data_IF_542985699712
#
_entry.id   IF_542985699712
#
_cell.length_a   1.000
_cell.length_b   1.000
_cell.length_c   1.000
_cell.angle_alpha   90.00
_cell.angle_beta   90.00
_cell.angle_gamma   90.00
#
_symmetry.space_group_name_H-M   'P 1'
#
loop_
_entity.id
_entity.type
_entity.pdbx_description
1 polymer ?
#
# COMPACT_ATOMS: atom_id res chain seq x y z
N UNK A 1 -2.19 -9.70 -22.96
CA UNK A 1 -1.90 -8.11 -22.37
C UNK A 1 -1.69 -7.77 -24.36
N UNK A 2 -1.94 -6.18 -24.07
CA UNK A 2 -1.65 -5.12 -25.28
C UNK A 2 -1.22 -4.02 -24.18
N UNK A 3 -0.35 -3.68 -24.13
CA UNK A 3 0.36 -2.59 -23.65
C UNK A 3 0.23 -1.05 -24.22
N UNK A 4 -0.33 -0.04 -23.87
CA UNK A 4 -0.05 1.44 -24.47
C UNK A 4 0.50 2.69 -23.23
N UNK A 5 1.84 3.08 -23.63
CA UNK A 5 2.09 4.30 -23.05
C UNK A 5 1.26 5.06 -23.42
N UNK A 6 1.29 6.12 -22.23
CA UNK A 6 0.89 7.72 -22.47
C UNK A 6 1.69 8.06 -21.23
N UNK A 7 1.84 9.64 -21.06
CA UNK A 7 2.20 10.70 -20.38
C UNK A 7 1.74 10.18 -18.86
N UNK A 8 0.56 9.60 -18.82
CA UNK A 8 0.05 8.91 -17.55
C UNK A 8 0.51 7.69 -16.88
N UNK A 9 1.62 6.92 -18.25
CA UNK A 9 1.63 6.07 -17.49
C UNK A 9 1.92 4.20 -18.57
N UNK A 10 2.16 2.94 -18.12
CA UNK A 10 1.93 1.70 -18.88
C UNK A 10 0.05 1.78 -18.51
N UNK A 11 -0.64 1.47 -19.77
CA UNK A 11 -1.82 0.67 -19.50
C UNK A 11 -2.13 -0.27 -19.82
N UNK A 12 -2.28 -1.46 -19.07
CA UNK A 12 -2.57 -2.97 -19.62
C UNK A 12 -3.92 -3.12 -20.00
N UNK A 13 -4.00 -3.82 -21.20
CA UNK A 13 -5.33 -4.33 -21.63
C UNK A 13 -5.64 -5.67 -21.84
N UNK A 14 -6.35 -6.34 -21.26
CA UNK A 14 -6.48 -7.67 -21.84
C UNK A 14 -6.81 -8.45 -23.12
N UNK A 15 -6.07 -9.44 -23.76
CA UNK A 15 -6.21 -9.69 -24.90
C UNK A 15 -7.57 -10.45 -25.49
N UNK A 16 -8.50 -10.24 -24.66
CA UNK A 16 -9.82 -10.64 -24.84
C UNK A 16 -10.86 -9.47 -24.67
N UNK A 17 -10.42 -8.07 -24.59
CA UNK A 17 -11.16 -6.89 -24.31
C UNK A 17 -10.62 -5.75 -25.43
N UNK A 18 -11.89 -5.42 -25.82
CA UNK A 18 -11.31 -4.27 -27.05
C UNK A 18 -10.54 -3.30 -26.17
N UNK A 19 -9.61 -2.48 -27.16
CA UNK A 19 -8.88 -1.57 -26.72
C UNK A 19 -9.58 -0.36 -26.96
N UNK A 20 -11.02 -0.31 -27.06
CA UNK A 20 -12.18 0.61 -27.03
C UNK A 20 -12.52 0.77 -25.02
N UNK A 21 -12.33 0.08 -24.51
CA UNK A 21 -12.71 -0.24 -22.94
C UNK A 21 -11.83 0.52 -22.31
N UNK A 22 -12.38 0.62 -21.02
CA UNK A 22 -11.33 1.36 -19.97
C UNK A 22 -10.33 0.19 -20.21
N UNK A 23 -9.00 0.58 -19.51
CA UNK A 23 -7.89 -0.41 -19.11
C UNK A 23 -8.07 -1.11 -18.15
N UNK A 24 -7.48 -2.38 -18.14
CA UNK A 24 -7.81 -2.92 -17.33
C UNK A 24 -6.47 -2.92 -15.72
N UNK A 25 -5.41 -2.16 -15.88
CA UNK A 25 -4.56 -1.79 -15.52
C UNK A 25 -3.91 -0.48 -15.82
N UNK A 26 -3.24 0.39 -14.99
CA UNK A 26 -2.01 1.35 -14.79
C UNK A 26 -1.44 1.27 -14.51
N UNK A 27 0.05 1.39 -14.99
CA UNK A 27 1.06 1.18 -13.96
C UNK A 27 2.21 2.32 -14.09
N UNK A 28 2.61 2.83 -13.02
CA UNK A 28 3.56 3.59 -12.38
C UNK A 28 4.99 2.99 -11.99
N UNK A 29 5.78 3.30 -12.72
CA UNK A 29 7.40 2.60 -12.76
C UNK A 29 8.25 3.60 -11.69
N UNK A 30 9.06 3.12 -11.31
CA UNK A 30 9.81 3.87 -10.67
C UNK A 30 11.24 3.22 -10.40
N UNK A 31 12.76 4.09 -10.58
CA UNK A 31 13.68 3.02 -10.01
C UNK A 31 13.69 3.09 -8.59
N UNK A 32 14.28 1.78 -7.73
CA UNK A 32 14.28 1.57 -6.50
C UNK A 32 14.91 2.37 -5.90
N UNK A 33 16.17 3.10 -6.62
CA UNK A 33 16.55 4.28 -5.81
C UNK A 33 15.75 5.45 -5.09
N UNK A 34 15.13 6.13 -6.32
CA UNK A 34 14.29 7.09 -6.33
C UNK A 34 13.67 7.46 -4.97
N UNK A 35 13.55 8.75 -4.50
CA UNK A 35 12.74 8.76 -3.31
C UNK A 35 10.92 8.26 -3.52
N UNK A 36 10.51 8.10 -2.39
CA UNK A 36 9.15 7.77 -3.01
C UNK A 36 8.46 8.90 -3.29
N UNK A 37 7.54 8.80 -4.23
CA UNK A 37 6.36 9.66 -4.97
C UNK A 37 4.89 9.16 -5.17
N UNK A 38 3.89 9.29 -3.98
CA UNK A 38 2.70 8.77 -4.05
C UNK A 38 2.14 9.54 -5.41
N UNK A 39 1.90 10.98 -5.65
CA UNK A 39 1.29 11.87 -5.85
C UNK A 39 0.47 11.49 -7.13
N UNK A 40 1.43 10.98 -8.25
CA UNK A 40 0.42 10.08 -9.14
C UNK A 40 0.02 8.93 -8.87
N UNK A 41 0.24 7.99 -8.33
CA UNK A 41 -0.77 7.24 -7.86
C UNK A 41 -1.85 7.36 -6.91
N UNK A 42 -1.96 8.25 -6.09
CA UNK A 42 -2.98 8.94 -5.20
C UNK A 42 -4.03 9.79 -6.29
N UNK A 43 -3.41 10.80 -6.83
CA UNK A 43 -4.47 10.96 -8.19
C UNK A 43 -5.40 9.85 -8.98
N UNK A 44 -4.65 8.96 -9.37
CA UNK A 44 -5.24 7.94 -10.11
C UNK A 44 -6.03 7.40 -9.42
N UNK A 45 -5.96 6.85 -8.05
CA UNK A 45 -6.82 5.94 -7.18
C UNK A 45 -7.97 6.66 -6.33
N UNK A 46 -7.57 8.39 -6.65
CA UNK A 46 -8.93 8.65 -6.21
C UNK A 46 -9.64 9.46 -7.77
N UNK A 47 -9.47 8.81 -8.66
CA UNK A 47 -10.24 9.14 -9.82
C UNK A 47 -11.39 8.23 -9.81
N UNK A 48 -11.44 7.17 -9.29
CA UNK A 48 -12.25 5.87 -8.80
C UNK A 48 -12.70 4.53 -10.55
N UNK A 49 -11.64 5.48 -11.24
CA UNK A 49 -11.56 4.28 -12.45
C UNK A 49 -11.81 2.74 -11.51
N UNK A 50 -12.58 1.99 -12.98
CA UNK A 50 -12.56 0.18 -12.61
C UNK A 50 -11.46 -0.37 -12.53
N UNK A 51 -10.10 0.54 -12.82
CA UNK A 51 -9.01 -0.74 -13.30
C UNK A 51 -7.69 -0.77 -11.95
N UNK A 52 -7.07 -1.20 -11.97
CA UNK A 52 -6.41 -1.65 -10.97
C UNK A 52 -5.20 -0.59 -11.34
N UNK A 53 -4.62 -0.15 -10.18
CA UNK A 53 -3.27 1.26 -10.09
C UNK A 53 -2.45 0.28 -9.31
N UNK A 54 -1.14 0.04 -10.25
CA UNK A 54 0.34 -0.73 -10.07
C UNK A 54 1.23 0.41 -10.07
N UNK A 55 2.06 -0.45 -9.01
CA UNK A 55 3.49 0.18 -9.18
C UNK A 55 4.44 -0.79 -9.51
N UNK A 56 5.32 -0.45 -10.48
CA UNK A 56 6.30 -1.56 -11.09
C UNK A 56 7.68 -0.70 -10.46
N UNK A 57 8.23 -1.36 -9.58
CA UNK A 57 9.38 -0.93 -9.03
C UNK A 57 11.19 -1.53 -9.69
N UNK A 58 11.21 -1.27 -10.40
CA UNK A 58 12.85 -1.28 -11.78
C UNK A 58 14.02 -1.43 -10.62
N UNK A 59 14.86 -2.59 -10.87
CA UNK A 59 15.99 -2.70 -10.15
C UNK A 59 16.85 -1.87 -11.10
N UNK A 60 18.24 -2.42 -10.73
CA UNK A 60 19.63 -1.54 -11.36
C UNK A 60 20.38 -3.11 -12.92
N UNK A 61 19.02 -4.16 -13.32
CA UNK A 61 19.18 -5.30 -13.96
C UNK A 61 18.17 -5.08 -15.16
N UNK A 62 17.08 -4.46 -14.44
CA UNK A 62 15.82 -3.68 -15.30
C UNK A 62 14.91 -4.49 -15.16
N UNK A 63 15.21 -5.81 -14.17
CA UNK A 63 14.06 -6.46 -13.66
C UNK A 63 12.89 -5.59 -13.05
N UNK A 64 11.61 -6.12 -12.77
CA UNK A 64 10.83 -5.16 -12.34
C UNK A 64 9.54 -5.86 -11.09
N UNK A 65 9.72 -5.67 -10.52
CA UNK A 65 8.30 -6.49 -9.34
C UNK A 65 7.17 -5.28 -9.33
N UNK A 66 6.04 -5.65 -9.77
CA UNK A 66 4.66 -5.42 -9.52
C UNK A 66 3.98 -5.32 -8.37
N UNK A 67 2.99 -4.20 -7.77
CA UNK A 67 2.23 -4.18 -6.32
C UNK A 67 1.14 -3.52 -6.98
N UNK A 68 0.13 -3.84 -6.35
CA UNK A 68 -1.28 -3.41 -6.71
C UNK A 68 -1.47 -2.73 -5.22
N UNK A 69 -1.62 -1.27 -5.82
CA UNK A 69 -1.81 0.48 -4.87
C UNK A 69 -3.86 0.12 -4.44
N UNK A 70 -3.92 0.29 -3.58
CA UNK A 70 -5.20 0.78 -3.28
C UNK A 70 -4.98 1.77 -1.55
N UNK A 71 -5.92 2.77 -1.47
CA UNK A 71 -5.94 3.83 -0.65
C UNK A 71 -7.08 2.26 0.19
N UNK A 72 -6.40 2.67 1.70
CA UNK A 72 -7.31 2.54 2.91
C UNK A 72 -8.07 3.37 3.61
N UNK A 73 -9.27 3.34 3.20
CA UNK A 73 -10.13 3.61 4.60
C UNK A 73 -11.21 2.82 5.55
N UNK A 74 -10.53 3.23 6.92
CA UNK A 74 -10.56 2.11 7.90
C UNK A 74 -11.75 2.75 8.39
N UNK A 75 -12.69 1.50 8.13
CA UNK A 75 -14.11 1.64 8.84
C UNK A 75 -13.86 1.18 10.52
N UNK A 76 -15.16 1.93 11.07
CA UNK A 76 -15.13 1.54 12.59
C UNK A 76 -15.40 0.60 13.06
N UNK A 77 -14.53 0.30 14.02
CA UNK A 77 -14.74 -0.67 14.23
C UNK A 77 -14.45 -0.57 16.30
N UNK A 78 -14.32 -1.88 17.00
CA UNK A 78 -13.97 -1.52 18.79
C UNK A 78 -13.12 -2.25 18.97
N UNK A 79 -12.67 -1.63 20.52
CA UNK A 79 -11.71 -2.12 21.04
C UNK A 79 -12.15 -3.44 21.58
N UNK A 80 -11.23 -4.64 21.92
CA UNK A 80 -11.90 -5.98 22.43
C UNK A 80 -11.43 -5.26 24.13
N UNK A 81 -12.64 -6.27 24.67
CA UNK A 81 -13.08 -5.95 26.04
C UNK A 81 -11.87 -5.93 26.84
N UNK A 82 -11.80 -5.28 27.93
CA UNK A 82 -9.97 -4.78 29.64
C UNK A 82 -9.05 -4.82 27.86
N UNK A 83 -9.12 -4.18 26.88
CA UNK A 83 -7.76 -3.78 26.10
C UNK A 83 -8.02 -1.91 26.02
N UNK A 84 -6.94 -1.64 26.51
CA UNK A 84 -6.67 0.01 26.38
C UNK A 84 -5.56 0.05 25.42
N UNK A 85 -5.73 0.89 24.61
CA UNK A 85 -4.15 1.19 23.66
C UNK A 85 -3.40 1.76 24.47
N UNK A 86 -2.27 1.44 24.62
CA UNK A 86 -1.29 2.29 25.78
C UNK A 86 -0.28 3.36 24.62
N UNK A 87 -0.42 3.39 23.46
CA UNK A 87 0.25 4.15 22.81
C UNK A 87 -0.88 5.26 22.53
N UNK A 88 -0.09 6.44 22.32
CA UNK A 88 -0.29 7.81 22.57
C UNK A 88 0.32 8.63 21.30
N UNK A 89 0.81 7.88 20.29
CA UNK A 89 1.17 8.74 19.05
C UNK A 89 0.06 9.09 18.52
N UNK A 90 -0.03 10.55 18.10
CA UNK A 90 -0.56 11.23 17.26
C UNK A 90 -1.15 10.96 16.08
N UNK A 91 -0.08 10.32 15.11
CA UNK A 91 -0.11 9.82 14.19
C UNK A 91 -1.13 8.64 14.22
N UNK A 92 -1.43 7.85 14.97
CA UNK A 92 -2.27 6.87 15.18
C UNK A 92 -3.61 7.16 15.83
N UNK A 93 -3.64 8.13 16.55
CA UNK A 93 -5.05 8.59 16.83
C UNK A 93 -6.38 8.40 15.70
N UNK A 94 -6.36 8.32 14.12
CA UNK A 94 -7.02 8.32 13.60
C UNK A 94 -7.95 6.67 13.96
N UNK A 95 -7.11 5.91 14.00
CA UNK A 95 -7.24 4.43 14.30
C UNK A 95 -7.53 4.46 15.47
N UNK A 96 -7.12 4.92 16.70
CA UNK A 96 -7.67 4.66 18.32
C UNK A 96 -8.77 5.12 18.40
N UNK A 97 -9.22 5.90 17.68
CA UNK A 97 -10.88 6.82 17.80
C UNK A 97 -11.87 5.87 16.87
N UNK A 98 -11.16 5.23 15.71
CA UNK A 98 -11.74 4.30 15.22
C UNK A 98 -12.02 2.75 15.83
N UNK A 99 -11.47 2.41 16.97
CA UNK A 99 -11.22 1.34 17.77
C UNK A 99 -10.85 0.66 17.56
N UNK A 100 -9.41 0.75 16.49
CA UNK A 100 -8.72 -0.31 16.49
C UNK A 100 -7.29 -0.57 17.76
N UNK A 101 -6.95 -1.51 18.03
CA UNK A 101 -5.94 -1.65 18.64
C UNK A 101 -4.33 -1.59 18.10
N UNK A 102 -3.84 -0.79 18.39
CA UNK A 102 -2.71 -0.79 18.74
C UNK A 102 -0.93 -1.42 19.54
N UNK A 103 -0.16 -2.22 18.58
CA UNK A 103 1.02 -2.50 19.34
C UNK A 103 2.33 -1.87 18.31
N UNK A 104 3.60 -2.51 19.27
CA UNK A 104 4.63 -2.25 18.56
C UNK A 104 4.87 -2.89 17.26
N UNK A 105 5.07 -2.42 15.89
CA UNK A 105 5.35 -3.45 14.93
C UNK A 105 7.04 -3.69 14.78
N UNK A 106 8.07 -3.41 15.47
CA UNK A 106 9.49 -3.55 15.47
C UNK A 106 9.58 -4.90 15.11
N UNK A 107 9.44 -5.76 15.51
CA UNK A 107 9.35 -7.34 15.20
C UNK A 107 9.03 -7.81 13.77
N UNK A 108 8.34 -6.85 12.97
CA UNK A 108 8.23 -6.55 11.41
C UNK A 108 9.04 -5.63 11.00
N UNK A 109 9.91 -5.07 11.56
CA UNK A 109 10.60 -3.64 10.78
C UNK A 109 9.65 -2.46 10.52
N UNK A 110 8.36 -2.19 11.08
CA UNK A 110 7.78 -1.64 10.83
C UNK A 110 7.12 -0.99 11.95
N UNK A 111 6.47 0.24 12.07
CA UNK A 111 6.57 0.94 13.47
C UNK A 111 5.19 0.43 14.25
N UNK A 112 3.79 -0.04 13.93
CA UNK A 112 2.82 -0.62 14.41
C UNK A 112 2.33 -1.72 13.76
N UNK A 113 1.79 -2.77 14.53
CA UNK A 113 0.97 -3.44 13.72
C UNK A 113 -0.45 -3.18 14.52
N UNK A 114 -1.70 -3.62 13.75
CA UNK A 114 -2.77 -2.78 13.88
C UNK A 114 -3.83 -4.10 13.92
N UNK A 115 -4.90 -4.59 14.79
CA UNK A 115 -5.72 -5.20 15.16
C UNK A 115 -7.22 -4.35 14.77
N UNK A 116 -7.95 -4.85 14.22
CA UNK A 116 -9.39 -4.57 14.63
C UNK A 116 -10.17 -5.87 15.60
N UNK A 117 -11.14 -5.72 15.65
CA UNK A 117 -11.93 -6.44 16.89
C UNK A 117 -12.07 -7.74 16.48
N UNK A 118 -12.30 -8.55 15.48
CA UNK A 118 -12.73 -9.65 14.92
C UNK A 118 -10.97 -10.46 14.53
N UNK A 119 -9.56 -9.54 14.84
CA UNK A 119 -8.31 -10.07 14.39
C UNK A 119 -7.80 -10.98 15.76
N UNK A 120 -7.90 -11.74 15.61
CA UNK A 120 -6.80 -12.45 16.50
C UNK A 120 -5.12 -12.25 16.43
N UNK A 121 -4.76 -12.26 15.13
CA UNK A 121 -3.79 -11.94 14.78
C UNK A 121 -3.44 -10.39 13.78
N UNK A 122 -2.71 -9.52 13.84
CA UNK A 122 -2.45 -8.29 13.05
C UNK A 122 -2.31 -8.41 11.66
N UNK A 123 -3.85 -7.89 10.91
CA UNK A 123 -3.75 -7.92 9.76
C UNK A 123 -2.82 -7.05 9.13
N UNK A 124 -2.89 -6.06 9.23
CA UNK A 124 -2.04 -4.69 9.51
C UNK A 124 -0.39 -4.42 9.92
N UNK A 125 0.35 -4.07 8.62
CA UNK A 125 1.67 -3.59 9.40
C UNK A 125 1.59 -1.98 9.19
N UNK A 126 1.30 -0.98 9.54
CA UNK A 126 1.86 0.02 9.48
C UNK A 126 3.06 0.52 9.34
N UNK A 127 3.90 1.23 8.17
CA UNK A 127 4.89 1.92 8.71
C UNK A 127 4.54 3.64 8.18
N UNK A 128 5.27 4.38 8.81
CA UNK A 128 4.86 6.11 8.96
C UNK A 128 6.06 6.66 8.04
N UNK A 129 5.89 6.73 6.92
CA UNK A 129 6.72 7.18 5.61
C UNK A 129 7.32 8.56 6.40
N UNK A 130 8.92 8.98 5.84
CA UNK A 130 9.70 10.02 5.82
C UNK A 130 10.26 9.92 4.83
N UNK A 131 10.63 11.45 4.41
CA UNK A 131 10.72 12.01 3.04
C UNK A 131 12.06 11.35 1.95
N UNK A 132 12.91 10.78 2.84
CA UNK A 132 14.25 10.09 2.17
C UNK A 132 14.27 8.33 2.31
N UNK A 133 12.59 8.46 2.43
CA UNK A 133 12.52 6.56 1.74
C UNK A 133 12.54 6.59 0.42
N UNK A 134 12.82 5.72 0.13
CA UNK A 134 12.98 5.02 -1.53
C UNK A 134 12.44 3.93 -2.10
N UNK A 135 12.17 3.41 -3.10
CA UNK A 135 11.36 2.04 -3.42
C UNK A 135 11.85 1.23 -3.19
N UNK A 136 13.28 0.91 -2.73
CA UNK A 136 13.60 -0.51 -1.75
C UNK A 136 13.40 -0.88 -0.82
N UNK A 137 13.59 0.48 0.23
CA UNK A 137 12.70 0.78 1.83
C UNK A 137 11.51 -0.17 1.68
N UNK A 138 10.42 0.36 0.67
CA UNK A 138 9.19 0.10 0.46
C UNK A 138 9.21 -1.51 0.11
N UNK A 139 9.81 -1.91 -1.02
CA UNK A 139 10.04 -3.10 -1.28
C UNK A 139 10.57 -4.26 0.03
N UNK A 140 11.47 -3.70 0.29
CA UNK A 140 12.08 -4.65 1.57
C UNK A 140 10.67 -5.20 2.69
N UNK A 141 10.13 -3.62 3.10
CA UNK A 141 8.58 -3.77 3.81
C UNK A 141 7.81 -4.88 3.67
N UNK A 142 7.21 -4.60 2.55
CA UNK A 142 6.14 -5.63 1.52
C UNK A 142 6.43 -7.26 1.57
N UNK A 143 8.18 -7.35 1.19
CA UNK A 143 8.77 -8.66 1.50
C UNK A 143 8.54 -9.46 2.31
N UNK A 144 8.64 -8.38 3.84
CA UNK A 144 9.13 -8.77 5.20
C UNK A 144 7.04 -9.17 5.25
N UNK A 145 6.14 -7.98 5.54
CA UNK A 145 4.98 -8.47 5.45
C UNK A 145 4.29 -9.29 4.72
N UNK A 146 4.65 -9.73 3.28
CA UNK A 146 3.74 -11.42 2.32
C UNK A 146 4.54 -12.38 3.23
N UNK A 147 5.61 -12.27 3.78
CA UNK A 147 6.34 -13.43 4.55
C UNK A 147 6.06 -13.76 5.72
N UNK A 148 5.07 -12.85 6.43
CA UNK A 148 4.35 -13.26 7.67
C UNK A 148 2.84 -13.03 7.59
N UNK A 149 2.31 -13.12 6.30
CA UNK A 149 0.93 -12.89 5.84
C UNK A 149 0.33 -11.91 6.47
N UNK A 150 0.62 -10.56 6.54
CA UNK A 150 0.31 -9.24 6.81
C UNK A 150 0.12 -8.26 5.52
N UNK A 151 -0.32 -7.15 5.22
CA UNK A 151 -0.74 -6.32 4.60
C UNK A 151 -0.01 -5.17 5.10
N UNK A 152 1.23 -4.75 4.23
CA UNK A 152 1.95 -3.46 4.68
C UNK A 152 1.52 -2.28 4.04
N UNK A 153 0.46 -1.06 5.31
CA UNK A 153 0.46 0.18 4.92
C UNK A 153 1.40 0.80 5.41
N UNK A 154 0.95 2.22 4.41
CA UNK A 154 1.93 3.29 4.27
C UNK A 154 1.21 4.64 5.04
N UNK A 155 1.53 5.10 6.06
CA UNK A 155 0.98 6.55 6.52
C UNK A 155 1.72 7.30 5.66
N UNK A 156 1.10 8.07 4.46
CA UNK A 156 1.86 9.07 3.36
C UNK A 156 1.05 10.50 3.67
N UNK A 157 1.26 11.43 4.28
CA UNK A 157 0.92 12.45 4.34
C UNK A 157 -0.25 12.42 5.26
N UNK A 158 -1.53 12.46 4.54
CA UNK A 158 -3.27 12.22 4.89
C UNK A 158 -3.46 11.06 4.26
N UNK A 159 -2.75 10.01 3.91
CA UNK A 159 -3.22 8.90 3.24
C UNK A 159 -2.36 7.52 3.82
N UNK A 160 -3.50 6.63 3.41
CA UNK A 160 -3.12 5.12 4.03
C UNK A 160 -3.15 4.65 2.90
N UNK A 161 -1.91 4.30 2.63
CA UNK A 161 -1.91 3.12 0.78
C UNK A 161 -1.12 1.76 1.58
N UNK A 162 -2.18 0.61 0.73
CA UNK A 162 -1.81 -0.83 0.74
C UNK A 162 -0.84 -1.21 -0.59
N UNK A 163 0.05 -1.60 -0.26
CA UNK A 163 0.89 -2.20 -1.68
C UNK A 163 1.00 -3.85 -1.80
N UNK A 164 0.10 -4.41 -2.44
CA UNK A 164 0.32 -5.83 -1.94
C UNK A 164 0.81 -6.42 -3.63
N UNK A 165 1.61 -7.31 -3.56
CA UNK A 165 2.70 -8.31 -3.91
C UNK A 165 1.85 -8.68 -5.26
N UNK A 166 2.14 -8.84 -6.74
CA UNK A 166 1.56 -9.42 -7.46
C UNK A 166 2.31 -9.92 -8.37
N UNK A 167 1.58 -11.05 -9.10
CA UNK A 167 2.35 -11.32 -10.22
C UNK A 167 2.20 -11.09 -11.28
N UNK A 168 2.71 -10.57 -12.57
CA UNK A 168 2.60 -9.80 -14.28
C UNK A 168 1.61 -10.58 -14.31
#
# INVERSE_FOLDING_TARGET
MVVKSDEKGLRLYDRNTSTKSAASAIVYSYNFQDNIDFSKVIKELKAGFERRTQIGIVDNEGDVVYYIANLIEWPKTKLKDNLENINDDPKMKELVDLGYQIHSGLKFGTHYRVYNYESEHAPWLIHITQKNHNWLDIARMIRVGHGVNKIIVLAYEKYWISLKWTKP
#
